data_IF_034794095506
#
_entry.id   IF_034794095506
#
_cell.length_a   1.000
_cell.length_b   1.000
_cell.length_c   1.000
_cell.angle_alpha   90.00
_cell.angle_beta   90.00
_cell.angle_gamma   90.00
#
_symmetry.space_group_name_H-M   'P 1'
#
loop_
_entity.id
_entity.type
_entity.pdbx_description
1 polymer ?
#
# COMPACT_ATOMS: atom_id res chain seq x y z
N UNK A 1 20.82 -14.41 -0.16
CA UNK A 1 20.77 -13.02 -0.21
C UNK A 1 18.62 -12.93 0.23
N UNK A 2 18.52 -12.54 1.47
CA UNK A 2 17.05 -12.92 1.57
C UNK A 2 16.37 -11.30 1.04
N UNK A 3 15.69 -11.46 -0.02
CA UNK A 3 15.43 -9.82 -0.28
C UNK A 3 14.63 -10.27 -1.01
N UNK A 4 13.97 -10.83 -2.30
CA UNK A 4 12.66 -10.25 -3.46
C UNK A 4 11.88 -9.59 -2.80
N UNK A 5 12.01 -8.27 -3.76
CA UNK A 5 11.55 -7.00 -3.17
C UNK A 5 10.11 -7.73 -4.42
N UNK A 6 9.35 -7.73 -3.53
CA UNK A 6 8.13 -8.26 -4.18
C UNK A 6 6.63 -7.25 -3.11
N UNK A 7 5.62 -7.21 -3.69
CA UNK A 7 4.55 -7.23 -3.20
C UNK A 7 3.76 -5.73 -2.54
N UNK A 8 4.37 -4.86 -3.53
CA UNK A 8 4.74 -3.79 -2.70
C UNK A 8 3.19 -3.14 -2.41
N UNK A 9 3.78 -2.56 -0.65
CA UNK A 9 2.49 -2.19 0.05
C UNK A 9 2.63 -0.99 0.35
N UNK A 10 1.54 -0.24 1.09
CA UNK A 10 1.50 0.99 1.00
C UNK A 10 0.76 0.82 2.95
N UNK A 11 1.44 1.41 3.89
CA UNK A 11 0.93 1.51 4.98
C UNK A 11 0.11 2.56 5.89
N UNK A 12 -0.04 2.71 6.54
CA UNK A 12 -1.08 4.14 6.99
C UNK A 12 -0.36 3.89 8.75
N UNK A 13 0.18 5.31 8.52
CA UNK A 13 0.21 5.11 10.45
C UNK A 13 -0.90 6.64 10.91
N UNK A 14 -2.02 6.02 11.63
CA UNK A 14 -3.05 6.68 12.56
C UNK A 14 -2.75 7.67 13.55
N UNK A 15 -1.02 7.48 13.86
CA UNK A 15 -0.36 8.42 14.81
C UNK A 15 1.52 8.35 14.92
N UNK A 16 1.19 9.62 13.99
CA UNK A 16 2.75 10.03 13.29
C UNK A 16 3.20 10.13 14.61
N UNK A 17 4.79 9.65 14.00
CA UNK A 17 5.96 9.66 14.91
C UNK A 17 5.91 8.44 16.11
N UNK A 18 4.32 7.44 16.02
CA UNK A 18 4.35 6.52 16.78
C UNK A 18 4.73 5.35 16.25
N UNK A 19 5.67 3.85 16.15
CA UNK A 19 5.97 3.44 15.62
C UNK A 19 4.52 1.80 15.67
N UNK A 20 4.13 2.67 16.83
CA UNK A 20 2.76 1.26 17.00
C UNK A 20 1.66 2.08 16.30
N UNK A 21 1.40 3.08 15.37
CA UNK A 21 0.46 3.88 15.19
C UNK A 21 0.29 3.02 13.51
N UNK A 22 1.39 2.39 13.13
CA UNK A 22 1.44 1.44 11.78
C UNK A 22 0.43 0.50 11.42
N UNK A 23 -0.48 0.61 10.91
CA UNK A 23 -1.42 -0.79 10.42
C UNK A 23 -0.95 -1.75 9.45
N UNK A 24 -1.02 -2.85 9.30
CA UNK A 24 -0.90 -3.99 8.40
C UNK A 24 -0.80 -3.17 6.59
N UNK A 25 0.27 -3.09 6.10
CA UNK A 25 0.30 -2.91 4.23
C UNK A 25 -1.04 -3.39 3.87
N UNK A 26 -1.50 -2.70 2.70
CA UNK A 26 -2.15 -2.97 1.61
C UNK A 26 -1.67 -3.28 0.39
N UNK A 27 -2.00 -4.05 -0.10
CA UNK A 27 -0.70 -4.51 -1.22
C UNK A 27 -1.98 -3.66 -2.60
N UNK A 28 -0.85 -2.74 -3.33
CA UNK A 28 -1.19 -2.01 -4.06
C UNK A 28 -0.70 -2.70 -5.99
N UNK A 29 -0.16 -3.44 -5.62
CA UNK A 29 0.80 -3.92 -6.80
C UNK A 29 0.85 -5.86 -6.16
N UNK A 30 0.91 -6.68 -6.64
CA UNK A 30 1.62 -8.18 -6.25
C UNK A 30 2.47 -8.61 -7.23
N UNK A 31 3.69 -9.25 -7.09
CA UNK A 31 4.44 -9.36 -7.58
C UNK A 31 5.78 -8.62 -7.25
N UNK A 32 7.10 -8.67 -8.70
CA UNK A 32 8.10 -7.71 -8.60
C UNK A 32 7.77 -6.46 -8.63
N UNK A 33 8.46 -5.66 -7.56
CA UNK A 33 7.93 -4.61 -6.94
C UNK A 33 9.22 -3.77 -6.55
N UNK A 34 9.67 -2.87 -7.14
CA UNK A 34 11.27 -2.20 -6.72
C UNK A 34 10.89 -1.06 -5.76
N UNK A 35 11.70 0.20 -6.24
CA UNK A 35 11.43 1.50 -5.96
C UNK A 35 9.56 2.05 -5.64
N UNK A 36 9.35 2.96 -4.85
CA UNK A 36 8.71 3.78 -5.53
C UNK A 36 8.11 5.60 -4.70
N UNK A 37 7.69 6.23 -5.11
CA UNK A 37 7.30 7.35 -4.86
C UNK A 37 5.59 7.90 -4.66
N UNK A 38 5.46 8.61 -3.75
CA UNK A 38 4.06 8.72 -3.34
C UNK A 38 3.52 10.41 -2.99
N UNK A 39 2.79 10.69 -3.93
CA UNK A 39 2.57 12.25 -4.01
C UNK A 39 0.85 12.18 -3.40
N UNK A 40 0.34 13.16 -2.87
CA UNK A 40 -1.18 13.01 -2.58
C UNK A 40 -1.46 14.62 -3.29
N UNK A 41 -2.64 14.12 -4.49
CA UNK A 41 -3.29 15.10 -4.74
C UNK A 41 -4.79 15.62 -3.99
N UNK A 42 -4.59 16.95 -3.68
CA UNK A 42 -5.71 17.81 -2.36
C UNK A 42 -6.69 17.92 -3.60
N UNK A 43 -7.01 17.66 -4.19
CA UNK A 43 -8.11 18.57 -5.33
C UNK A 43 -8.82 17.00 -5.66
N UNK A 44 -8.12 16.10 -6.03
CA UNK A 44 -8.90 15.24 -6.13
C UNK A 44 -9.53 14.09 -4.43
N UNK A 45 -8.67 14.53 -3.25
CA UNK A 45 -8.35 13.53 -2.25
C UNK A 45 -8.23 12.21 -2.64
N UNK A 46 -7.08 12.30 -3.28
CA UNK A 46 -6.47 11.02 -3.51
C UNK A 46 -4.75 11.15 -3.15
N UNK A 47 -4.14 9.90 -3.41
CA UNK A 47 -2.63 9.33 -3.60
C UNK A 47 -2.06 8.48 -4.65
N UNK A 48 -1.11 9.07 -5.54
CA UNK A 48 -1.01 8.65 -6.73
C UNK A 48 0.41 8.05 -6.43
N UNK A 49 1.02 6.54 -6.65
CA UNK A 49 2.01 6.18 -6.30
C UNK A 49 3.01 5.77 -8.02
N UNK A 50 4.04 6.20 -7.69
CA UNK A 50 4.89 5.60 -8.65
C UNK A 50 5.95 4.15 -8.46
N UNK A 51 6.19 3.40 -9.15
CA UNK A 51 6.72 2.06 -8.79
C UNK A 51 7.41 1.48 -9.93
N UNK A 52 8.80 0.98 -9.60
CA UNK A 52 9.52 -0.06 -10.57
C UNK A 52 8.68 -1.35 -10.50
N UNK A 53 7.87 -2.41 -11.38
CA UNK A 53 7.55 -3.05 -11.63
C UNK A 53 7.45 -4.16 -12.53
N UNK A 54 6.70 -5.14 -12.33
CA UNK A 54 7.04 -6.46 -13.88
C UNK A 54 6.09 -7.16 -13.63
N UNK A 55 6.39 -8.29 -14.26
CA UNK A 55 5.93 -9.58 -14.07
C UNK A 55 6.86 -11.32 -13.52
N UNK A 56 8.14 -10.78 -14.15
CA UNK A 56 9.23 -11.58 -14.16
C UNK A 56 9.99 -11.27 -12.86
N UNK A 57 10.92 -9.45 -13.30
CA UNK A 57 11.56 -8.59 -12.89
C UNK A 57 10.89 -7.10 -12.32
N UNK A 58 11.01 -6.32 -11.03
CA UNK A 58 10.74 -5.15 -11.25
C UNK A 58 11.73 -3.98 -11.97
N UNK A 59 12.37 -4.24 -13.00
CA UNK A 59 13.00 -3.55 -13.75
C UNK A 59 12.17 -3.27 -15.39
N UNK A 60 11.10 -3.78 -15.09
CA UNK A 60 10.51 -3.73 -16.59
C UNK A 60 9.89 -2.66 -16.93
N UNK A 61 9.18 -1.87 -15.98
CA UNK A 61 8.27 -0.88 -16.15
C UNK A 61 8.18 0.05 -15.00
N UNK A 62 7.68 1.25 -15.11
CA UNK A 62 7.39 2.11 -14.16
C UNK A 62 5.54 2.72 -14.26
N UNK A 63 5.06 2.04 -13.11
CA UNK A 63 3.50 1.59 -13.10
C UNK A 63 3.17 2.65 -12.28
N UNK A 64 1.86 3.65 -12.49
CA UNK A 64 1.06 4.59 -11.77
C UNK A 64 0.08 3.88 -11.64
N UNK A 65 -0.28 4.26 -10.23
CA UNK A 65 -1.28 3.97 -9.64
C UNK A 65 -2.08 4.70 -8.51
N UNK A 66 -3.19 4.94 -8.37
CA UNK A 66 -4.24 5.81 -7.58
C UNK A 66 -4.59 5.16 -6.72
N UNK A 67 -5.01 5.85 -5.54
CA UNK A 67 -6.23 5.53 -4.42
C UNK A 67 -5.98 6.37 -3.49
N UNK A 68 -7.43 6.11 -2.53
CA UNK A 68 -7.73 7.34 -1.54
C UNK A 68 -7.54 6.26 -0.41
N UNK A 69 -7.90 7.42 1.04
CA UNK A 69 -7.51 6.78 1.93
C UNK A 69 -8.24 5.78 2.63
N UNK A 70 -9.89 5.64 2.33
CA UNK A 70 -10.75 4.67 2.29
C UNK A 70 -9.80 3.10 1.85
N UNK A 71 -9.67 3.33 0.82
CA UNK A 71 -9.26 1.93 0.53
C UNK A 71 -7.53 1.44 0.83
N UNK A 72 -7.07 2.29 1.43
CA UNK A 72 -6.10 1.81 2.71
C UNK A 72 -6.60 1.78 3.92
N UNK A 73 -7.71 2.36 4.56
CA UNK A 73 -8.02 2.11 5.73
C UNK A 73 -8.66 0.71 6.29
N UNK A 74 -7.93 0.05 6.63
CA UNK A 74 -8.22 -1.34 7.12
C UNK A 74 -9.65 -1.07 8.23
N UNK A 75 -11.11 -1.29 7.96
CA UNK A 75 -11.66 -1.26 8.66
C UNK A 75 -11.47 -2.87 9.09
N UNK A 76 -11.30 -2.64 10.57
CA UNK A 76 -10.92 -3.30 11.58
C UNK A 76 -12.12 -4.84 11.77
N UNK A 77 -11.33 -6.01 11.35
CA UNK A 77 -12.41 -6.82 11.22
C UNK A 77 -14.02 -6.67 12.14
N UNK A 78 -14.79 -6.56 11.24
CA UNK A 78 -16.31 -7.07 11.81
C UNK A 78 -16.36 -8.30 12.27
N UNK A 79 -15.74 -7.98 14.09
CA UNK A 79 -15.34 -9.34 14.75
C UNK A 79 -17.35 -9.95 13.65
N UNK A 80 -17.50 -10.92 13.79
CA UNK A 80 -18.94 -11.74 13.29
C UNK A 80 -19.69 -11.49 14.58
N UNK A 81 -20.69 -10.38 14.89
CA UNK A 81 -21.27 -11.28 15.87
C UNK A 81 -22.32 -12.23 15.45
N UNK A 82 -21.76 -13.85 16.11
CA UNK A 82 -22.31 -14.89 16.35
C UNK A 82 -23.02 -15.06 17.60
N UNK A 83 -24.10 -14.65 17.77
CA UNK A 83 -25.36 -15.25 18.94
C UNK A 83 -25.07 -16.49 19.14
N UNK A 84 -24.67 -16.69 20.20
CA UNK A 84 -25.08 -17.68 20.83
C UNK A 84 -25.60 -17.10 22.20
#
# INVERSE_FOLDING_TARGET
NKSSRRDMGVYLNRSPLHSSGWDKPRIIHSGPSGYSDLAYNVDKDQFSCLMECGKESELEQIAFTTFSLNDVMQMGDKKDKKML
#
